data_IF_975513147487
#
_entry.id   IF_975513147487
#
_cell.length_a   1.000
_cell.length_b   1.000
_cell.length_c   1.000
_cell.angle_alpha   90.00
_cell.angle_beta   90.00
_cell.angle_gamma   90.00
#
_symmetry.space_group_name_H-M   'P 1'
#
loop_
_entity.id
_entity.type
_entity.pdbx_description
1 polymer ?
#
# COMPACT_ATOMS: atom_id res chain seq x y z
N UNK A 1 9.70 -14.50 0.01
CA UNK A 1 10.73 -14.02 -1.41
C UNK A 1 11.72 -13.89 -0.28
N UNK A 2 12.94 -13.85 -0.11
CA UNK A 2 14.37 -13.27 0.22
C UNK A 2 14.65 -12.35 -1.23
N UNK A 3 15.15 -11.07 -0.34
CA UNK A 3 15.59 -10.17 -1.37
C UNK A 3 17.40 -10.35 -1.40
N UNK A 4 18.35 -10.62 -2.53
CA UNK A 4 19.58 -10.60 -2.98
C UNK A 4 20.32 -9.63 -2.69
N UNK A 5 21.66 -9.28 -2.19
CA UNK A 5 22.50 -8.10 -2.01
C UNK A 5 22.69 -7.45 -3.31
N UNK A 6 22.89 -6.52 -3.26
CA UNK A 6 23.23 -5.18 -4.98
C UNK A 6 24.00 -4.05 -3.98
N UNK A 7 25.28 -4.48 -4.36
CA UNK A 7 26.01 -3.49 -4.09
C UNK A 7 26.06 -2.11 -5.21
N UNK A 8 25.70 -0.52 -5.38
CA UNK A 8 26.09 0.23 -5.78
C UNK A 8 27.08 1.32 -5.15
N UNK A 9 27.86 1.39 -5.51
CA UNK A 9 29.33 2.25 -5.76
C UNK A 9 28.94 3.53 -6.29
N UNK A 10 28.57 4.68 -6.21
CA UNK A 10 28.73 5.62 -6.69
C UNK A 10 29.41 6.96 -5.36
N UNK A 11 30.57 7.42 -5.90
CA UNK A 11 31.60 8.30 -4.83
C UNK A 11 31.25 8.17 -3.54
N UNK A 12 32.41 7.33 -3.10
CA UNK A 12 32.73 7.70 -1.57
C UNK A 12 31.47 7.20 -0.42
N UNK A 13 30.67 7.21 -0.55
CA UNK A 13 29.61 6.67 0.11
C UNK A 13 29.23 5.44 0.30
N UNK A 14 29.89 4.45 1.44
CA UNK A 14 29.32 3.12 1.42
C UNK A 14 28.18 2.82 2.70
N UNK A 15 27.34 2.93 1.95
CA UNK A 15 25.98 2.49 2.61
C UNK A 15 25.52 1.31 2.86
N UNK A 16 26.25 0.59 3.74
CA UNK A 16 26.07 -0.77 4.06
C UNK A 16 24.79 -0.95 4.21
N UNK A 17 23.61 -1.70 3.49
CA UNK A 17 21.99 -1.47 3.68
C UNK A 17 22.04 -3.44 3.71
N UNK A 18 21.88 -3.89 5.02
CA UNK A 18 21.51 -4.64 5.74
C UNK A 18 20.05 -5.36 4.77
N UNK A 19 20.29 -6.04 3.88
CA UNK A 19 18.74 -6.29 3.78
C UNK A 19 18.46 -7.55 3.47
N UNK A 20 18.02 -8.30 4.74
CA UNK A 20 17.41 -9.40 4.50
C UNK A 20 16.25 -9.13 5.13
N UNK A 21 15.50 -8.40 4.87
CA UNK A 21 13.61 -8.27 4.78
C UNK A 21 12.95 -9.49 4.33
N UNK A 22 12.12 -10.28 4.91
CA UNK A 22 11.27 -11.31 5.00
C UNK A 22 9.73 -10.82 4.30
N UNK A 23 9.40 -11.04 3.09
CA UNK A 23 8.32 -10.65 2.58
C UNK A 23 7.31 -12.33 2.42
N UNK A 24 6.53 -12.24 3.34
CA UNK A 24 5.69 -13.47 3.41
C UNK A 24 4.41 -13.17 2.67
N UNK A 25 4.07 -14.45 2.07
CA UNK A 25 2.19 -14.58 1.30
C UNK A 25 1.89 -15.82 1.94
N UNK A 26 0.53 -15.72 2.45
CA UNK A 26 -0.18 -17.01 2.83
C UNK A 26 -1.26 -16.56 2.36
N UNK A 27 -1.75 -17.99 1.69
CA UNK A 27 -3.34 -18.23 1.44
C UNK A 27 -4.28 -19.45 1.26
N UNK A 28 -5.00 -19.33 1.94
CA UNK A 28 -5.57 -20.25 3.11
C UNK A 28 -7.21 -20.33 2.20
N UNK A 29 -7.57 -21.38 1.46
CA UNK A 29 -8.95 -21.50 0.87
C UNK A 29 -9.50 -22.60 1.32
N UNK A 30 -11.08 -22.60 2.03
CA UNK A 30 -11.54 -23.67 2.66
C UNK A 30 -12.59 -23.55 2.15
N UNK A 31 -13.12 -24.82 1.66
CA UNK A 31 -14.82 -25.07 0.80
C UNK A 31 -15.42 -25.90 1.97
N UNK A 32 -15.90 -25.69 2.81
CA UNK A 32 -16.79 -26.53 3.98
C UNK A 32 -18.00 -27.66 3.06
N UNK A 33 -18.50 -27.04 1.92
CA UNK A 33 -19.23 -27.58 0.73
C UNK A 33 -19.00 -27.15 -0.70
N UNK A 34 -19.86 -27.73 -1.67
CA UNK A 34 -19.83 -27.06 -3.25
C UNK A 34 -20.66 -25.56 -2.97
N UNK A 35 -21.60 -25.11 -1.83
CA UNK A 35 -21.92 -23.81 -1.78
C UNK A 35 -21.03 -22.97 -1.04
N UNK A 36 -20.20 -23.33 -0.36
CA UNK A 36 -19.48 -22.19 0.92
C UNK A 36 -18.03 -22.56 0.83
N UNK A 37 -17.41 -20.95 0.23
CA UNK A 37 -15.79 -20.71 0.31
C UNK A 37 -15.37 -20.00 1.02
N UNK A 38 -14.65 -20.42 1.77
CA UNK A 38 -14.16 -19.19 2.61
C UNK A 38 -12.78 -19.14 2.44
N UNK A 39 -11.89 -17.78 1.84
CA UNK A 39 -10.96 -17.59 1.84
C UNK A 39 -9.92 -16.41 2.90
N UNK A 40 -8.76 -16.77 3.29
CA UNK A 40 -7.96 -15.90 4.20
C UNK A 40 -6.55 -15.70 3.30
N UNK A 41 -6.38 -14.24 3.39
CA UNK A 41 -5.06 -13.87 2.57
C UNK A 41 -4.66 -12.85 3.31
N UNK A 42 -2.60 -13.27 3.79
CA UNK A 42 -1.87 -12.40 4.36
C UNK A 42 -1.17 -12.45 3.52
N UNK A 43 -0.33 -10.42 2.92
CA UNK A 43 0.70 -10.52 1.95
C UNK A 43 1.01 -9.38 3.12
N UNK A 44 2.76 -9.19 3.44
CA UNK A 44 3.34 -8.33 3.21
C UNK A 44 4.30 -7.85 2.33
N UNK A 45 3.82 -6.42 2.12
CA UNK A 45 4.63 -6.01 0.75
C UNK A 45 5.34 -4.39 1.01
N UNK A 46 6.54 -4.47 -0.25
CA UNK A 46 7.76 -3.14 0.56
C UNK A 46 7.48 -2.71 -1.17
N UNK A 47 6.81 -0.93 -0.57
CA UNK A 47 6.71 -0.31 -1.89
C UNK A 47 7.99 0.80 -1.81
N UNK A 48 8.96 0.54 -2.40
CA UNK A 48 10.16 1.56 -2.99
C UNK A 48 10.08 3.00 -3.26
N UNK A 49 11.03 3.74 -2.90
CA UNK A 49 10.42 5.27 -3.52
C UNK A 49 11.26 5.31 -5.02
N UNK A 50 10.04 5.79 -5.48
CA UNK A 50 10.25 6.19 -6.92
C UNK A 50 12.27 7.03 -7.18
N UNK A 51 12.54 7.16 -8.18
CA UNK A 51 13.66 7.65 -8.49
C UNK A 51 13.81 9.24 -8.50
N UNK A 52 12.61 9.40 -9.03
CA UNK A 52 12.14 11.41 -8.96
C UNK A 52 12.63 11.34 -6.98
N UNK A 53 11.81 10.86 -6.45
CA UNK A 53 11.81 10.63 -4.80
C UNK A 53 12.71 10.72 -3.88
N UNK A 54 14.06 10.35 -4.32
CA UNK A 54 15.25 9.90 -4.57
C UNK A 54 16.59 10.37 -4.93
N UNK A 55 16.36 11.26 -5.82
CA UNK A 55 17.03 11.89 -6.71
C UNK A 55 17.23 13.41 -6.12
N UNK A 56 18.82 13.61 -5.39
CA UNK A 56 18.70 15.08 -4.90
C UNK A 56 19.17 15.79 -5.74
N UNK A 57 18.86 16.27 -7.07
CA UNK A 57 18.43 17.07 -8.58
C UNK A 57 17.56 18.24 -7.86
N UNK A 58 17.72 19.31 -8.09
CA UNK A 58 16.74 20.34 -8.05
C UNK A 58 16.01 20.44 -8.88
N UNK A 59 14.58 20.18 -9.24
CA UNK A 59 14.11 20.79 -10.34
C UNK A 59 13.14 22.28 -10.11
N UNK A 60 13.72 23.23 -10.73
CA UNK A 60 13.03 24.52 -9.89
C UNK A 60 11.73 24.91 -10.89
N UNK A 61 11.04 25.57 -10.05
CA UNK A 61 9.71 25.94 -10.47
C UNK A 61 9.62 27.22 -10.74
N UNK A 62 10.10 28.02 -9.83
CA UNK A 62 10.63 29.51 -10.24
C UNK A 62 11.73 29.69 -9.35
N UNK A 63 12.40 30.88 -9.26
CA UNK A 63 13.47 31.45 -8.70
C UNK A 63 13.36 31.39 -7.05
N UNK A 64 12.36 31.24 -6.17
CA UNK A 64 12.11 30.99 -5.40
C UNK A 64 11.51 29.64 -4.84
N UNK A 65 11.51 28.24 -6.08
CA UNK A 65 10.77 27.30 -5.57
C UNK A 65 11.06 25.91 -6.31
N UNK A 66 11.86 25.14 -5.21
CA UNK A 66 12.12 24.02 -6.35
C UNK A 66 12.06 22.95 -5.57
N UNK A 67 11.61 21.69 -6.36
CA UNK A 67 11.75 20.19 -5.75
C UNK A 67 13.09 19.25 -5.37
N UNK A 68 13.56 18.88 -4.82
CA UNK A 68 14.49 18.03 -4.21
C UNK A 68 14.33 16.65 -4.07
N UNK A 69 14.66 15.79 -4.52
CA UNK A 69 13.90 14.26 -3.95
C UNK A 69 15.44 14.25 -2.22
N UNK A 70 14.57 13.13 -1.76
CA UNK A 70 15.42 12.57 -0.70
C UNK A 70 16.08 11.58 -0.52
N UNK A 71 17.41 10.96 -0.72
CA UNK A 71 18.17 10.01 -0.83
C UNK A 71 18.12 9.25 0.21
N UNK A 72 17.34 9.87 1.59
CA UNK A 72 17.60 9.44 2.58
C UNK A 72 15.98 8.42 2.90
N UNK A 73 15.46 8.55 1.80
CA UNK A 73 13.94 7.80 1.93
C UNK A 73 14.00 6.90 2.08
N UNK A 74 13.02 5.63 3.26
CA UNK A 74 13.28 5.00 3.59
C UNK A 74 11.84 3.67 2.41
N UNK A 75 12.00 2.74 2.25
CA UNK A 75 11.00 1.56 1.75
C UNK A 75 9.87 1.89 2.85
N UNK A 76 8.41 2.05 2.28
CA UNK A 76 7.15 1.57 3.39
C UNK A 76 6.81 0.88 3.10
N UNK A 77 6.25 -0.48 3.92
CA UNK A 77 6.05 -1.52 4.22
C UNK A 77 4.34 -1.50 4.48
N UNK A 78 4.07 -2.68 3.82
CA UNK A 78 2.37 -2.47 3.76
C UNK A 78 2.27 -4.14 4.48
N UNK A 79 1.21 -4.03 4.94
CA UNK A 79 1.30 -5.67 5.69
C UNK A 79 -0.41 -5.44 5.00
N UNK A 80 -1.18 -6.80 4.48
CA UNK A 80 -2.43 -6.69 4.07
C UNK A 80 -3.12 -8.05 4.35
N UNK A 81 -4.13 -7.97 5.32
CA UNK A 81 -5.00 -9.12 5.62
C UNK A 81 -6.08 -8.29 4.78
N UNK A 82 -7.05 -10.23 4.33
CA UNK A 82 -8.12 -10.02 3.56
C UNK A 82 -8.53 -11.52 3.65
N UNK A 83 -10.05 -11.43 4.00
CA UNK A 83 -11.09 -12.19 4.20
C UNK A 83 -11.89 -12.59 3.70
N UNK A 84 -12.52 -13.33 2.47
CA UNK A 84 -13.40 -13.71 1.76
C UNK A 84 -14.51 -14.63 1.61
N UNK A 85 -15.62 -14.49 1.77
CA UNK A 85 -16.79 -15.47 1.77
C UNK A 85 -17.99 -15.39 0.87
N UNK A 86 -17.82 -16.93 -0.15
CA UNK A 86 -18.73 -17.20 -1.14
C UNK A 86 -19.89 -18.15 -1.08
N UNK A 87 -20.92 -17.74 -1.02
CA UNK A 87 -21.98 -18.28 -1.46
C UNK A 87 -22.46 -18.70 -2.54
N UNK A 88 -22.64 -19.88 -3.15
CA UNK A 88 -22.76 -20.77 -4.16
C UNK A 88 -22.61 -19.39 -5.21
N UNK A 89 -21.48 -18.86 -5.57
CA UNK A 89 -21.11 -17.85 -6.56
C UNK A 89 -22.44 -16.61 -6.73
N UNK A 90 -23.57 -16.38 -5.65
CA UNK A 90 -24.15 -15.45 -5.66
C UNK A 90 -24.02 -14.87 -4.86
N UNK A 91 -23.68 -14.81 -3.70
CA UNK A 91 -23.31 -13.89 -2.40
C UNK A 91 -22.02 -13.80 -2.40
N UNK A 92 -21.00 -12.52 -2.39
CA UNK A 92 -19.51 -12.62 -2.38
C UNK A 92 -19.50 -11.63 -0.93
N UNK A 93 -18.84 -11.46 -0.09
CA UNK A 93 -18.78 -10.90 0.96
C UNK A 93 -17.38 -10.82 1.28
N UNK A 94 -16.71 -9.77 1.41
CA UNK A 94 -15.04 -9.63 1.52
C UNK A 94 -15.27 -8.46 2.84
N UNK A 95 -14.11 -8.96 3.09
CA UNK A 95 -13.50 -7.75 4.33
C UNK A 95 -11.57 -7.80 4.51
N UNK A 96 -11.16 -6.53 4.53
CA UNK A 96 -9.61 -6.33 4.30
C UNK A 96 -9.83 -5.49 4.99
N UNK A 97 -8.48 -5.54 5.77
CA UNK A 97 -7.29 -4.64 6.53
C UNK A 97 -6.33 -4.25 6.28
N UNK A 98 -5.41 -3.50 6.08
CA UNK A 98 -4.42 -2.65 5.37
C UNK A 98 -3.69 -1.96 6.54
N UNK A 99 -2.49 -2.16 6.91
CA UNK A 99 -1.25 -1.33 7.65
C UNK A 99 -0.33 -0.92 6.65
N UNK A 100 -0.35 0.03 6.52
CA UNK A 100 1.09 1.31 5.38
C UNK A 100 1.79 1.67 7.16
N UNK A 101 3.28 0.95 7.17
CA UNK A 101 4.26 1.70 7.71
C UNK A 101 5.34 2.69 6.89
N UNK A 102 5.94 3.24 7.83
CA UNK A 102 6.67 4.40 7.39
C UNK A 102 6.08 4.92 5.84
N UNK A 103 5.50 5.54 5.78
CA UNK A 103 4.67 5.87 4.65
C UNK A 103 5.34 7.12 4.04
N UNK A 104 5.53 7.73 3.20
CA UNK A 104 5.80 8.86 2.85
C UNK A 104 5.44 9.96 1.78
N UNK A 105 5.52 10.79 1.80
CA UNK A 105 4.34 11.76 1.33
C UNK A 105 5.58 13.30 1.01
N UNK A 106 4.63 14.51 0.26
CA UNK A 106 5.77 15.23 -0.43
C UNK A 106 5.42 16.01 0.59
N UNK A 107 6.30 16.95 1.36
CA UNK A 107 6.51 18.04 1.91
C UNK A 107 7.03 19.33 1.69
N UNK A 108 6.27 20.44 1.95
CA UNK A 108 6.89 21.49 1.47
C UNK A 108 7.59 22.60 2.86
N UNK A 109 8.46 22.76 2.72
CA UNK A 109 9.33 23.50 4.04
C UNK A 109 8.94 25.09 3.36
N UNK A 110 9.12 25.92 4.08
CA UNK A 110 8.95 27.28 3.98
C UNK A 110 10.07 27.69 4.50
N UNK A 111 10.83 28.96 3.68
CA UNK A 111 12.34 29.53 4.43
C UNK A 111 12.06 30.79 4.40
N UNK A 112 11.39 31.40 4.62
CA UNK A 112 11.34 32.92 4.22
C UNK A 112 10.11 33.33 2.58
N UNK A 113 11.26 33.57 1.63
CA UNK A 113 10.19 33.64 0.37
C UNK A 113 10.76 32.31 0.10
N UNK A 114 11.82 31.38 0.23
CA UNK A 114 12.08 30.21 -0.55
C UNK A 114 10.97 29.21 -0.17
N UNK A 115 10.55 28.42 -0.98
CA UNK A 115 9.80 27.08 -0.77
C UNK A 115 10.48 25.92 -1.64
N UNK A 116 11.03 24.96 -0.63
CA UNK A 116 11.40 23.46 -0.81
C UNK A 116 10.53 22.41 -0.89
N UNK A 117 10.04 21.77 -1.93
CA UNK A 117 9.36 20.80 -1.91
C UNK A 117 10.04 19.43 -1.71
N UNK A 118 10.21 18.32 -0.85
CA UNK A 118 10.99 17.44 -0.61
C UNK A 118 9.96 16.07 -0.44
N UNK A 119 10.56 14.91 -0.33
CA UNK A 119 9.70 13.62 0.00
C UNK A 119 9.73 13.14 1.77
N UNK A 120 9.43 13.01 2.51
CA UNK A 120 9.86 12.44 3.41
C UNK A 120 9.01 10.96 4.56
N UNK A 121 9.42 10.15 5.09
CA UNK A 121 8.91 9.13 5.61
C UNK A 121 8.31 9.67 7.11
N UNK A 122 7.21 10.32 7.24
CA UNK A 122 6.48 11.06 8.24
C UNK A 122 5.52 10.50 8.95
N UNK A 123 4.36 9.73 8.25
CA UNK A 123 3.28 8.97 8.96
C UNK A 123 3.31 7.44 8.39
N UNK A 124 2.46 6.79 9.91
CA UNK A 124 1.68 5.48 9.66
C UNK A 124 0.30 5.96 8.93
N UNK A 125 -0.43 4.17 8.10
CA UNK A 125 -1.87 4.48 7.92
C UNK A 125 -2.10 3.57 8.15
N UNK A 126 -4.08 3.94 8.10
CA UNK A 126 -4.64 2.52 8.41
C UNK A 126 -5.76 2.32 7.46
N UNK A 127 -6.17 1.25 6.86
CA UNK A 127 -6.95 1.24 5.97
C UNK A 127 -8.34 -0.15 5.84
N UNK A 128 -9.36 0.00 6.30
CA UNK A 128 -10.07 -1.38 6.13
C UNK A 128 -11.61 -1.25 5.25
N UNK A 129 -11.76 -2.06 4.60
CA UNK A 129 -13.30 -2.01 4.40
C UNK A 129 -13.60 -3.41 4.28
N UNK A 130 -15.27 -3.25 3.58
CA UNK A 130 -15.97 -4.38 3.57
C UNK A 130 -16.64 -4.13 1.81
N UNK A 131 -16.89 -5.27 1.57
CA UNK A 131 -17.56 -5.26 0.47
C UNK A 131 -18.59 -6.55 -0.03
N UNK A 132 -19.50 -6.29 -0.45
CA UNK A 132 -20.90 -6.93 -0.37
C UNK A 132 -21.57 -7.21 -1.63
N UNK A 133 -21.42 -8.75 -2.17
CA UNK A 133 -21.96 -8.48 -3.76
C UNK A 133 -23.27 -9.25 -3.30
N UNK A 134 -23.95 -9.16 -3.93
CA UNK A 134 -25.28 -10.10 -4.39
C UNK A 134 -25.78 -10.26 -5.94
N UNK A 135 -25.76 -11.38 -6.49
CA UNK A 135 -26.26 -11.58 -7.79
C UNK A 135 -27.28 -12.81 -7.70
N UNK A 136 -28.68 -12.67 -8.38
CA UNK A 136 -29.29 -13.89 -8.58
C UNK A 136 -30.37 -13.72 -9.37
N UNK A 137 -31.05 -14.94 -10.20
CA UNK A 137 -31.43 -14.72 -10.95
C UNK A 137 -32.91 -15.49 -10.61
N UNK A 138 -33.75 -14.60 -10.33
CA UNK A 138 -35.32 -14.90 -9.80
C UNK A 138 -36.67 -15.63 -10.46
N UNK A 139 -36.70 -16.13 -10.79
CA UNK A 139 -37.76 -16.72 -11.29
C UNK A 139 -37.56 -16.98 -13.46
N UNK A 140 -35.83 -17.23 -13.56
CA UNK A 140 -35.47 -17.21 -14.82
C UNK A 140 -36.04 -15.33 -15.62
N UNK A 141 -36.15 -15.26 -14.72
CA UNK A 141 -37.09 -13.56 -15.48
C UNK A 141 -36.85 -12.43 -14.94
N UNK A 142 -35.88 -12.26 -13.94
CA UNK A 142 -35.41 -11.14 -13.46
C UNK A 142 -34.32 -11.38 -12.94
N UNK A 143 -33.47 -9.93 -12.86
CA UNK A 143 -32.28 -10.57 -12.60
C UNK A 143 -32.20 -9.57 -11.57
N UNK A 144 -31.36 -9.76 -10.08
CA UNK A 144 -30.71 -8.78 -8.85
C UNK A 144 -30.28 -8.98 -8.73
N UNK A 145 -28.95 -7.54 -8.73
CA UNK A 145 -27.80 -7.50 -8.41
C UNK A 145 -27.63 -6.20 -7.30
N UNK A 146 -27.16 -6.53 -6.46
CA UNK A 146 -26.71 -5.65 -5.18
C UNK A 146 -25.21 -5.58 -5.03
N UNK A 147 -24.95 -4.15 -5.11
CA UNK A 147 -23.19 -4.24 -4.99
C UNK A 147 -23.32 -3.07 -3.65
N UNK A 148 -22.31 -3.25 -2.51
CA UNK A 148 -21.95 -2.25 -1.58
C UNK A 148 -21.03 -2.73 -1.01
N UNK A 149 -19.89 -1.47 -1.42
CA UNK A 149 -18.70 -1.14 -0.77
C UNK A 149 -18.97 -0.42 0.12
N UNK A 150 -18.15 -0.70 1.47
CA UNK A 150 -17.48 0.47 2.49
C UNK A 150 -16.18 0.55 2.68
N UNK A 151 -15.72 1.71 3.07
CA UNK A 151 -14.21 1.71 2.76
C UNK A 151 -14.38 2.79 3.95
N UNK A 152 -12.98 2.80 5.10
CA UNK A 152 -12.79 3.98 6.10
C UNK A 152 -10.86 3.74 6.00
N UNK A 153 -10.72 5.17 5.56
CA UNK A 153 -9.03 5.20 5.64
C UNK A 153 -8.76 6.12 7.23
N UNK A 154 -7.93 5.91 7.80
CA UNK A 154 -7.72 6.43 9.12
C UNK A 154 -5.72 6.51 9.13
N UNK A 155 -5.79 7.70 8.93
CA UNK A 155 -4.15 8.27 9.22
C UNK A 155 -4.12 8.05 10.81
N UNK A 156 -2.95 7.08 10.57
CA UNK A 156 -1.92 7.13 11.78
C UNK A 156 -0.95 8.07 12.38
N UNK A 157 -0.59 8.01 13.64
CA UNK A 157 0.79 9.51 13.84
C UNK A 157 1.24 9.89 12.92
N UNK A 158 1.43 11.01 13.16
CA UNK A 158 3.17 11.36 12.45
C UNK A 158 3.99 11.20 13.20
N UNK A 159 5.26 11.07 12.85
CA UNK A 159 6.67 10.56 13.47
C UNK A 159 7.28 12.20 13.63
#
# INVERSE_FOLDING_TARGET
MFYGKRKFSDFGQQTETSYGKFFPTAYISYKSNENHTFSLNYSKRINRPGFRAINPYRWYNNINSYFTGNPFLQPSINHNFEFSYVYKGKLSASAYFQRKLNASDQIVILEGENKTSTFANFYNASSMGLSLNYSDTFFRLWEANYSGIYHIWKPGLCH
#
